data_IF_631018716716
#
_entry.id   IF_631018716716
#
_cell.length_a   1.000
_cell.length_b   1.000
_cell.length_c   1.000
_cell.angle_alpha   90.00
_cell.angle_beta   90.00
_cell.angle_gamma   90.00
#
_symmetry.space_group_name_H-M   'P 1'
#
loop_
_entity.id
_entity.type
_entity.pdbx_description
1 polymer ?
#
# COMPACT_ATOMS: atom_id res chain seq x y z
N UNK A 1 41.95 -13.82 -60.63
CA UNK A 1 41.86 -13.24 -59.23
C UNK A 1 40.89 -12.09 -59.36
N UNK A 2 39.70 -12.39 -59.03
CA UNK A 2 38.57 -11.37 -59.07
C UNK A 2 38.67 -10.89 -57.97
N UNK A 3 38.46 -9.00 -57.63
CA UNK A 3 38.51 -8.64 -56.93
C UNK A 3 37.05 -8.62 -55.72
N UNK A 4 36.84 -9.43 -54.87
CA UNK A 4 35.91 -9.73 -54.31
C UNK A 4 35.48 -8.00 -53.56
N UNK A 5 34.24 -7.57 -54.03
CA UNK A 5 33.64 -6.54 -53.89
C UNK A 5 33.36 -6.05 -52.69
N UNK A 6 34.01 -5.32 -51.73
CA UNK A 6 33.24 -5.06 -50.02
C UNK A 6 32.50 -3.86 -49.81
N UNK A 7 31.14 -4.77 -49.88
CA UNK A 7 29.62 -4.03 -49.51
C UNK A 7 29.85 -3.17 -48.51
N UNK A 8 29.06 -1.78 -48.31
CA UNK A 8 29.26 -0.70 -47.81
C UNK A 8 28.43 -0.97 -46.79
N UNK A 9 28.14 -0.20 -45.56
CA UNK A 9 27.15 -0.52 -44.48
C UNK A 9 25.73 -0.02 -44.70
N UNK A 10 25.74 0.83 -45.99
CA UNK A 10 24.33 1.36 -46.30
C UNK A 10 23.90 -0.17 -47.42
N UNK A 11 24.56 -0.46 -48.03
CA UNK A 11 23.98 -2.01 -48.96
C UNK A 11 23.50 -2.95 -47.68
N UNK A 12 23.96 -2.98 -46.94
CA UNK A 12 23.86 -4.13 -45.51
C UNK A 12 22.72 -3.85 -45.36
N UNK A 13 22.40 -2.38 -44.82
CA UNK A 13 21.16 -1.87 -44.16
C UNK A 13 20.01 -2.27 -45.04
N UNK A 14 20.11 -1.96 -46.87
CA UNK A 14 19.02 -2.21 -47.62
C UNK A 14 18.80 -3.55 -47.53
N UNK A 15 19.14 -4.94 -47.41
CA UNK A 15 19.79 -5.97 -47.79
C UNK A 15 18.60 -6.47 -46.70
N UNK A 16 19.52 -6.19 -45.22
CA UNK A 16 18.70 -6.48 -44.57
C UNK A 16 17.05 -5.94 -44.47
N UNK A 17 16.68 -4.73 -45.16
CA UNK A 17 15.15 -4.56 -44.87
C UNK A 17 14.87 -5.11 -45.73
N UNK A 18 15.58 -5.48 -47.21
CA UNK A 18 14.49 -6.44 -48.13
C UNK A 18 14.46 -8.02 -47.53
N UNK A 19 15.33 -8.56 -46.70
CA UNK A 19 14.99 -9.59 -46.05
C UNK A 19 13.96 -9.60 -45.52
N UNK A 20 13.69 -8.93 -44.15
CA UNK A 20 12.70 -8.20 -43.61
C UNK A 20 11.46 -8.07 -44.34
N UNK A 21 11.19 -7.25 -44.99
CA UNK A 21 10.03 -7.12 -46.30
C UNK A 21 9.56 -8.84 -46.77
N UNK A 22 10.61 -9.86 -46.88
CA UNK A 22 10.68 -10.98 -47.25
C UNK A 22 9.73 -12.02 -46.34
N UNK A 23 10.41 -11.74 -45.07
CA UNK A 23 9.57 -12.74 -43.61
C UNK A 23 8.17 -11.54 -43.58
N UNK A 24 8.09 -10.62 -43.53
CA UNK A 24 6.91 -9.70 -43.44
C UNK A 24 5.61 -10.65 -44.35
N UNK A 25 6.13 -10.63 -45.81
CA UNK A 25 5.26 -11.13 -46.83
C UNK A 25 5.08 -12.38 -46.19
N UNK A 26 6.06 -13.50 -46.32
CA UNK A 26 6.02 -14.64 -45.78
C UNK A 26 5.61 -15.29 -44.87
N UNK A 27 4.99 -14.15 -43.46
CA UNK A 27 4.71 -14.54 -42.63
C UNK A 27 3.21 -13.85 -42.56
N UNK A 28 2.49 -13.08 -43.38
CA UNK A 28 1.63 -12.85 -43.86
C UNK A 28 1.00 -14.09 -44.84
N UNK A 29 1.48 -14.99 -45.10
CA UNK A 29 1.43 -15.71 -46.53
C UNK A 29 0.81 -16.77 -45.71
N UNK A 30 1.06 -17.16 -44.49
CA UNK A 30 1.75 -18.27 -43.50
C UNK A 30 0.37 -18.45 -42.67
N UNK A 31 -0.50 -17.28 -42.39
CA UNK A 31 -1.53 -17.17 -41.52
C UNK A 31 -2.54 -17.85 -42.91
N UNK A 32 -2.57 -17.58 -44.12
CA UNK A 32 -3.23 -18.56 -45.07
C UNK A 32 -3.88 -19.75 -44.99
N UNK A 33 -4.60 -20.67 -44.82
CA UNK A 33 -5.01 -21.94 -44.03
C UNK A 33 -4.41 -22.96 -46.09
N UNK A 34 -4.51 -22.53 -46.93
CA UNK A 34 -4.26 -23.12 -47.72
C UNK A 34 -3.09 -23.12 -48.15
N UNK A 35 -2.20 -22.35 -47.92
CA UNK A 35 -0.86 -22.06 -48.27
C UNK A 35 0.17 -22.49 -47.34
N UNK A 36 0.13 -22.40 -45.65
CA UNK A 36 0.41 -23.15 -44.95
C UNK A 36 1.43 -24.22 -45.45
N UNK A 37 0.47 -25.22 -45.70
CA UNK A 37 1.20 -26.57 -46.56
C UNK A 37 2.17 -25.90 -47.55
N UNK A 38 2.35 -25.86 -48.48
CA UNK A 38 3.20 -25.25 -49.09
C UNK A 38 4.95 -24.02 -48.82
N UNK A 39 4.19 -23.56 -47.98
CA UNK A 39 5.42 -22.94 -47.08
C UNK A 39 6.19 -24.26 -46.16
N UNK A 40 5.23 -25.09 -45.48
CA UNK A 40 5.46 -25.84 -44.81
C UNK A 40 6.69 -26.55 -45.57
N UNK A 41 6.36 -27.13 -46.98
CA UNK A 41 7.20 -27.83 -47.81
C UNK A 41 8.57 -27.41 -48.18
N UNK A 42 8.14 -25.85 -48.78
CA UNK A 42 9.33 -25.32 -48.91
C UNK A 42 10.52 -24.99 -47.93
N UNK A 43 9.76 -24.43 -46.77
CA UNK A 43 10.69 -24.24 -45.54
C UNK A 43 11.47 -25.75 -44.82
N UNK A 44 10.32 -26.27 -44.58
CA UNK A 44 10.71 -27.71 -43.96
C UNK A 44 12.17 -28.54 -44.09
N UNK A 45 12.70 -28.42 -45.46
CA UNK A 45 13.67 -28.88 -46.27
C UNK A 45 14.94 -28.89 -45.14
N UNK A 46 15.38 -29.81 -44.34
CA UNK A 46 15.70 -30.00 -42.83
C UNK A 46 16.85 -29.49 -42.82
N UNK A 47 17.45 -28.54 -43.86
CA UNK A 47 19.00 -28.06 -43.93
C UNK A 47 18.78 -26.66 -44.45
N UNK A 48 17.55 -26.21 -44.90
CA UNK A 48 18.15 -24.61 -45.61
C UNK A 48 18.14 -23.82 -44.68
N UNK A 49 19.07 -23.03 -44.30
CA UNK A 49 19.18 -22.00 -43.80
C UNK A 49 18.86 -20.72 -43.98
N UNK A 50 17.77 -20.30 -43.91
CA UNK A 50 16.93 -19.36 -44.52
C UNK A 50 16.67 -18.21 -43.72
N UNK A 51 16.64 -17.82 -42.74
CA UNK A 51 16.67 -17.04 -41.41
C UNK A 51 17.99 -16.46 -41.02
N UNK A 52 18.16 -15.77 -40.99
CA UNK A 52 18.91 -14.28 -40.71
C UNK A 52 18.55 -14.30 -39.30
N UNK A 53 19.00 -15.35 -38.64
CA UNK A 53 19.27 -15.18 -36.87
C UNK A 53 20.38 -14.09 -36.44
N UNK A 54 21.20 -13.75 -37.20
CA UNK A 54 22.08 -12.70 -36.39
C UNK A 54 22.36 -11.67 -37.39
N UNK A 55 23.57 -10.57 -36.98
CA UNK A 55 24.06 -9.59 -37.72
C UNK A 55 24.33 -8.45 -38.96
N UNK A 56 24.83 -10.24 -39.85
CA UNK A 56 25.61 -9.69 -41.32
C UNK A 56 24.95 -10.84 -41.91
N UNK A 57 24.18 -10.59 -43.15
CA UNK A 57 23.84 -11.24 -43.99
C UNK A 57 25.00 -11.88 -44.76
N UNK A 58 26.04 -11.40 -44.61
CA UNK A 58 27.26 -11.85 -45.90
C UNK A 58 27.61 -12.72 -44.58
N UNK A 59 27.60 -13.39 -43.75
CA UNK A 59 28.05 -14.68 -42.70
C UNK A 59 27.25 -15.32 -42.60
N UNK A 60 27.60 -16.77 -43.11
CA UNK A 60 26.89 -17.81 -43.35
C UNK A 60 26.60 -18.52 -42.15
N UNK A 61 27.43 -18.14 -40.87
CA UNK A 61 26.73 -18.01 -39.40
C UNK A 61 25.44 -17.59 -39.19
N UNK A 62 25.60 -16.20 -39.74
CA UNK A 62 24.13 -15.94 -39.27
C UNK A 62 23.05 -16.27 -39.69
N UNK A 63 23.22 -17.05 -40.34
CA UNK A 63 21.74 -18.45 -41.38
C UNK A 63 21.42 -19.55 -41.03
N UNK A 64 20.38 -19.19 -40.22
CA UNK A 64 19.74 -20.77 -39.10
C UNK A 64 18.69 -21.14 -40.17
N UNK A 65 18.36 -22.62 -39.68
CA UNK A 65 17.44 -22.85 -40.24
C UNK A 65 16.51 -23.10 -39.25
N UNK A 66 15.23 -23.11 -39.77
CA UNK A 66 14.12 -23.06 -38.59
C UNK A 66 13.76 -24.15 -37.87
N UNK A 67 14.48 -25.45 -38.38
CA UNK A 67 14.08 -26.66 -37.06
C UNK A 67 15.38 -26.71 -36.07
N UNK A 68 16.39 -25.29 -36.14
CA UNK A 68 17.22 -25.20 -34.82
C UNK A 68 17.11 -24.09 -34.23
N UNK A 69 16.04 -22.98 -35.02
CA UNK A 69 15.72 -21.76 -33.77
C UNK A 69 14.64 -22.26 -32.93
N UNK A 70 15.10 -22.04 -31.59
CA UNK A 70 14.31 -22.20 -30.51
C UNK A 70 14.03 -20.65 -29.48
N UNK A 71 12.58 -20.82 -28.72
CA UNK A 71 11.89 -20.01 -28.09
C UNK A 71 11.90 -19.97 -26.97
N UNK A 72 12.30 -19.41 -26.14
CA UNK A 72 12.39 -19.50 -24.88
C UNK A 72 14.12 -19.56 -24.48
N UNK A 73 15.06 -19.73 -24.71
CA UNK A 73 16.32 -20.13 -24.74
C UNK A 73 16.88 -18.74 -24.04
N UNK A 74 17.81 -18.28 -23.22
CA UNK A 74 18.38 -17.37 -22.86
C UNK A 74 19.53 -17.42 -23.86
N UNK A 75 20.14 -18.60 -24.33
CA UNK A 75 21.41 -18.13 -25.07
C UNK A 75 21.26 -19.28 -26.17
N UNK A 76 22.23 -19.58 -27.08
CA UNK A 76 22.51 -20.48 -28.20
C UNK A 76 23.22 -21.57 -27.05
N UNK A 77 22.80 -22.71 -27.45
CA UNK A 77 23.16 -23.83 -26.86
C UNK A 77 23.36 -25.08 -27.82
N UNK A 78 24.54 -25.51 -27.83
CA UNK A 78 24.85 -26.49 -29.24
C UNK A 78 24.36 -26.13 -30.64
N UNK A 79 23.62 -26.65 -30.88
CA UNK A 79 22.62 -26.53 -32.20
C UNK A 79 21.48 -25.92 -32.38
N UNK A 80 21.55 -25.91 -31.20
CA UNK A 80 19.99 -24.78 -30.76
C UNK A 80 20.23 -23.47 -30.90
N UNK A 81 19.82 -22.48 -31.73
CA UNK A 81 19.93 -20.90 -31.58
C UNK A 81 18.61 -20.50 -31.14
N UNK A 82 18.88 -19.44 -30.30
CA UNK A 82 18.44 -18.33 -29.59
C UNK A 82 17.39 -17.27 -30.92
N UNK A 83 16.17 -17.77 -30.69
CA UNK A 83 15.44 -16.54 -31.75
C UNK A 83 15.76 -14.97 -31.39
N UNK A 84 16.38 -14.46 -32.68
CA UNK A 84 16.90 -13.11 -32.46
C UNK A 84 15.87 -12.29 -32.41
N UNK A 85 15.71 -11.25 -31.49
CA UNK A 85 14.75 -10.02 -31.20
C UNK A 85 13.45 -9.98 -31.94
N UNK A 86 14.54 -9.66 -33.75
CA UNK A 86 13.70 -9.04 -34.28
C UNK A 86 12.71 -10.15 -35.14
N UNK A 87 13.18 -11.32 -35.09
CA UNK A 87 12.65 -12.37 -36.13
C UNK A 87 11.50 -13.15 -34.81
N UNK A 88 11.37 -12.34 -34.05
CA UNK A 88 10.30 -13.08 -32.68
C UNK A 88 9.54 -12.47 -32.93
N UNK A 89 9.06 -11.36 -33.72
CA UNK A 89 7.52 -11.07 -34.36
C UNK A 89 6.89 -12.27 -35.42
N UNK A 90 8.14 -13.09 -36.76
CA UNK A 90 7.65 -13.72 -37.31
C UNK A 90 7.46 -15.56 -36.57
N UNK A 91 7.00 -15.11 -35.50
CA UNK A 91 6.51 -17.03 -34.67
C UNK A 91 5.84 -17.58 -35.46
N UNK A 92 4.76 -17.60 -35.83
CA UNK A 92 4.13 -18.84 -36.69
C UNK A 92 4.86 -18.72 -37.92
N UNK A 93 5.49 -17.96 -38.63
CA UNK A 93 6.46 -18.69 -39.76
C UNK A 93 7.62 -19.32 -39.46
N UNK A 94 8.56 -19.48 -38.43
CA UNK A 94 9.41 -19.67 -38.01
C UNK A 94 8.94 -21.11 -37.28
N UNK A 95 7.24 -21.28 -36.51
CA UNK A 95 6.87 -22.15 -36.05
C UNK A 95 6.97 -23.46 -37.13
N UNK A 96 6.02 -22.92 -38.36
CA UNK A 96 6.04 -23.92 -39.83
C UNK A 96 7.34 -24.39 -40.41
N UNK A 97 8.41 -23.26 -39.91
CA UNK A 97 9.59 -23.99 -41.16
C UNK A 97 10.49 -24.47 -39.74
N UNK A 98 9.77 -25.45 -38.69
CA UNK A 98 10.21 -26.06 -37.73
C UNK A 98 10.57 -25.84 -36.40
N UNK A 99 10.79 -24.25 -36.29
CA UNK A 99 11.25 -23.79 -34.83
C UNK A 99 10.56 -24.60 -33.72
N UNK A 100 11.06 -24.73 -32.61
CA UNK A 100 10.50 -25.13 -31.39
C UNK A 100 10.51 -24.07 -30.15
N UNK A 101 9.19 -24.09 -29.27
CA UNK A 101 9.34 -23.24 -28.06
C UNK A 101 9.54 -24.26 -27.11
N UNK A 102 10.40 -23.64 -25.93
CA UNK A 102 10.46 -23.90 -24.26
C UNK A 102 8.69 -23.61 -23.88
N UNK A 103 8.56 -25.24 -23.79
CA UNK A 103 6.79 -24.90 -22.31
C UNK A 103 7.39 -25.40 -21.11
N UNK A 104 7.93 -24.28 -20.28
CA UNK A 104 8.05 -24.35 -19.13
C UNK A 104 6.71 -25.02 -18.74
N UNK A 105 7.43 -25.74 -17.40
CA UNK A 105 6.40 -26.15 -15.93
C UNK A 105 5.85 -24.87 -15.34
N UNK A 106 4.30 -24.77 -14.99
CA UNK A 106 4.29 -24.05 -14.15
C UNK A 106 4.69 -23.79 -13.14
N UNK A 107 4.72 -22.63 -12.64
CA UNK A 107 5.48 -21.99 -11.41
C UNK A 107 4.99 -22.86 -10.21
N UNK A 108 5.85 -23.44 -9.39
CA UNK A 108 5.12 -24.20 -8.22
C UNK A 108 4.30 -23.38 -7.20
N UNK A 109 3.43 -23.66 -6.61
CA UNK A 109 2.23 -22.99 -5.91
C UNK A 109 3.35 -21.50 -5.36
N UNK A 110 2.43 -20.55 -5.14
CA UNK A 110 3.69 -19.52 -4.72
C UNK A 110 3.30 -19.85 -2.96
N UNK A 111 4.38 -19.52 -2.52
CA UNK A 111 4.88 -19.47 -0.84
C UNK A 111 3.77 -18.69 -0.28
N UNK A 112 3.31 -18.89 0.94
CA UNK A 112 2.68 -17.83 1.79
C UNK A 112 3.48 -16.82 1.87
N UNK A 113 3.36 -15.78 1.54
CA UNK A 113 4.11 -14.64 2.09
C UNK A 113 4.05 -14.23 3.04
N UNK A 114 5.61 -14.06 3.13
CA UNK A 114 5.96 -14.17 4.56
C UNK A 114 5.78 -12.82 4.96
N UNK A 115 5.03 -12.21 5.45
CA UNK A 115 4.82 -10.67 6.24
C UNK A 115 5.69 -10.38 7.25
N UNK A 116 6.56 -9.71 7.20
CA UNK A 116 7.05 -9.50 8.28
C UNK A 116 7.13 -8.42 9.41
N UNK A 117 6.57 -7.69 8.08
CA UNK A 117 5.81 -6.65 8.98
C UNK A 117 4.68 -6.75 10.03
N UNK A 118 3.74 -7.35 9.52
CA UNK A 118 2.40 -7.83 10.14
C UNK A 118 2.98 -8.42 11.19
N UNK A 119 3.69 -9.28 11.28
CA UNK A 119 4.35 -10.42 12.15
C UNK A 119 5.18 -9.56 13.13
N UNK A 120 5.91 -8.55 13.51
CA UNK A 120 6.34 -7.44 14.06
C UNK A 120 5.54 -6.81 14.85
N UNK A 121 4.32 -6.12 14.10
CA UNK A 121 3.22 -4.82 14.68
C UNK A 121 2.51 -6.49 15.56
N UNK A 122 1.87 -7.39 14.91
CA UNK A 122 1.33 -8.29 15.85
C UNK A 122 1.85 -8.24 17.13
N UNK A 123 3.04 -9.05 16.92
CA UNK A 123 4.04 -9.35 17.72
C UNK A 123 3.97 -8.41 19.56
N UNK A 124 4.64 -6.95 18.87
CA UNK A 124 4.98 -5.98 19.85
C UNK A 124 3.56 -5.58 20.75
N UNK A 125 2.38 -5.76 20.16
CA UNK A 125 0.69 -5.61 20.25
C UNK A 125 0.92 -6.41 21.80
N UNK A 126 0.38 -7.92 21.05
CA UNK A 126 0.11 -8.87 21.92
C UNK A 126 1.41 -8.44 23.41
N UNK A 127 2.52 -8.52 23.28
CA UNK A 127 3.42 -8.00 24.26
C UNK A 127 2.76 -6.70 25.12
N UNK A 128 2.23 -5.77 24.22
CA UNK A 128 1.58 -4.53 25.08
C UNK A 128 0.46 -4.98 25.93
N UNK A 129 0.07 -6.15 25.50
CA UNK A 129 -1.46 -6.85 26.28
C UNK A 129 -0.68 -7.62 27.35
N UNK A 130 0.25 -8.09 27.32
CA UNK A 130 0.26 -9.01 28.65
C UNK A 130 0.74 -8.14 29.85
N UNK A 131 0.89 -6.63 29.66
CA UNK A 131 1.36 -5.81 30.63
C UNK A 131 2.36 -6.40 32.14
N UNK A 132 3.66 -6.57 31.30
CA UNK A 132 4.34 -7.68 32.23
C UNK A 132 5.64 -6.44 32.29
N UNK A 133 5.99 -6.49 33.55
CA UNK A 133 7.27 -5.73 33.88
C UNK A 133 8.50 -6.63 33.12
N UNK A 134 8.65 -7.88 32.51
CA UNK A 134 9.59 -8.45 32.04
C UNK A 134 10.01 -7.84 30.49
N UNK A 135 8.64 -7.38 29.82
CA UNK A 135 8.86 -6.76 28.20
C UNK A 135 8.86 -5.33 28.27
N UNK A 136 8.64 -5.16 29.68
CA UNK A 136 8.50 -3.02 29.26
C UNK A 136 9.34 -2.35 30.37
N UNK A 137 9.94 -1.61 29.45
CA UNK A 137 11.10 -0.46 30.49
C UNK A 137 10.98 0.98 30.57
N UNK A 138 9.11 1.16 30.45
CA UNK A 138 8.70 2.31 30.84
C UNK A 138 7.17 2.19 32.08
N UNK A 139 6.34 2.35 32.44
CA UNK A 139 5.14 2.47 33.71
C UNK A 139 4.65 3.85 33.30
N UNK A 140 3.61 4.18 33.17
CA UNK A 140 2.77 5.09 33.11
C UNK A 140 1.48 4.91 33.92
N UNK A 141 1.75 5.88 34.57
CA UNK A 141 0.74 5.88 35.96
C UNK A 141 -0.57 7.00 35.66
N UNK A 142 -1.97 6.13 35.04
CA UNK A 142 -2.75 6.88 34.89
C UNK A 142 -4.12 6.84 35.58
N UNK A 143 -4.66 8.04 36.05
CA UNK A 143 -5.62 7.74 37.32
C UNK A 143 -4.55 6.30 38.05
N UNK A 144 -5.55 5.46 38.20
CA UNK A 144 -5.33 4.39 39.27
C UNK A 144 -4.96 3.24 38.60
N UNK A 145 -4.51 2.87 37.43
CA UNK A 145 -3.80 1.98 36.55
C UNK A 145 -2.43 2.38 36.30
N UNK A 146 -2.13 1.18 36.12
CA UNK A 146 -1.14 1.21 35.46
C UNK A 146 -0.71 0.69 34.01
N UNK A 147 0.08 1.55 33.29
CA UNK A 147 -0.11 1.11 31.86
C UNK A 147 1.79 0.60 31.31
N UNK A 148 2.00 -0.97 31.33
CA UNK A 148 3.54 -0.84 30.85
C UNK A 148 3.59 -0.60 29.49
N UNK A 149 4.56 -0.30 28.89
CA UNK A 149 4.98 0.02 27.37
C UNK A 149 6.40 0.11 26.84
N UNK A 150 7.03 -0.02 26.08
CA UNK A 150 8.22 0.25 25.33
C UNK A 150 8.60 1.70 24.75
N UNK A 151 10.12 2.28 25.76
CA UNK A 151 10.09 3.65 25.06
C UNK A 151 10.50 3.44 23.78
N UNK A 152 11.31 2.66 23.24
CA UNK A 152 11.97 2.37 22.20
C UNK A 152 10.53 2.56 20.89
N UNK A 153 9.75 1.77 21.15
CA UNK A 153 8.50 2.02 20.07
C UNK A 153 7.57 2.83 19.99
N UNK A 154 7.15 3.73 21.27
CA UNK A 154 6.62 5.09 21.20
C UNK A 154 7.45 6.16 21.16
N UNK A 155 9.13 6.02 21.04
CA UNK A 155 9.61 7.10 20.42
C UNK A 155 9.96 7.04 18.86
N UNK A 156 10.04 5.79 18.59
CA UNK A 156 9.88 5.59 16.77
C UNK A 156 8.55 6.16 16.02
N UNK A 157 7.45 6.16 17.07
CA UNK A 157 6.04 6.42 16.46
C UNK A 157 5.90 7.95 16.94
N UNK A 158 6.63 8.59 17.61
CA UNK A 158 6.37 9.66 18.37
C UNK A 158 7.40 10.86 18.75
N UNK A 159 7.84 12.05 18.29
CA UNK A 159 8.68 12.76 18.23
C UNK A 159 8.64 13.46 19.75
N UNK A 160 7.24 13.27 20.39
CA UNK A 160 7.10 13.74 22.00
C UNK A 160 7.84 12.73 22.18
N UNK A 161 7.37 11.82 22.65
CA UNK A 161 7.67 10.48 23.50
C UNK A 161 9.72 10.35 23.36
N UNK A 162 9.94 10.26 21.84
CA UNK A 162 11.44 10.43 21.78
C UNK A 162 12.22 11.76 22.24
N UNK A 163 11.74 12.74 22.39
CA UNK A 163 12.03 13.93 23.69
C UNK A 163 11.92 13.79 25.16
N UNK A 164 10.86 13.03 25.17
CA UNK A 164 10.46 13.04 26.78
C UNK A 164 11.69 11.45 27.09
N UNK A 165 11.82 10.17 26.17
CA UNK A 165 13.30 9.16 26.43
C UNK A 165 14.42 9.79 26.14
N UNK A 166 14.52 10.40 25.42
CA UNK A 166 16.02 10.52 24.91
C UNK A 166 16.68 11.91 25.03
N UNK A 167 15.88 12.83 25.32
CA UNK A 167 16.01 14.24 25.39
C UNK A 167 17.00 14.66 26.51
N UNK A 168 17.77 14.20 27.26
CA UNK A 168 18.60 14.29 28.41
C UNK A 168 17.80 14.47 29.82
N UNK A 169 16.31 14.20 29.84
CA UNK A 169 15.60 14.70 31.47
C UNK A 169 16.06 13.48 32.18
N UNK A 170 15.40 13.98 33.43
CA UNK A 170 15.63 12.63 34.47
C UNK A 170 14.97 11.55 34.07
N UNK A 171 14.34 11.20 33.40
CA UNK A 171 14.01 9.93 32.59
C UNK A 171 14.60 9.32 31.48
N UNK A 172 15.70 10.15 31.51
CA UNK A 172 16.88 9.00 30.67
C UNK A 172 18.03 8.29 31.11
N UNK A 173 17.99 8.55 32.53
CA UNK A 173 19.08 8.21 33.12
C UNK A 173 18.52 6.55 34.46
N UNK A 174 16.94 6.19 33.88
CA UNK A 174 16.97 5.02 34.78
C UNK A 174 16.12 3.50 33.99
N UNK A 175 16.84 3.29 34.40
CA UNK A 175 16.37 1.37 34.25
C UNK A 175 15.24 0.87 33.49
N UNK A 176 14.52 1.55 34.58
CA UNK A 176 12.68 1.41 34.36
C UNK A 176 12.38 2.86 34.95
N UNK A 177 11.74 3.26 34.31
CA UNK A 177 10.75 4.98 34.63
C UNK A 177 9.26 4.47 34.93
N UNK A 178 8.77 4.95 36.27
CA UNK A 178 7.39 5.45 36.57
C UNK A 178 7.32 7.23 35.50
N UNK A 179 5.81 7.30 34.73
CA UNK A 179 5.56 8.24 34.71
C UNK A 179 4.17 8.71 34.76
N UNK A 180 3.77 10.04 35.74
CA UNK A 180 2.39 9.86 36.45
C UNK A 180 1.82 10.89 34.80
N UNK A 181 0.50 10.14 34.54
CA UNK A 181 -0.31 11.28 33.07
C UNK A 181 -1.40 11.60 34.08
N UNK A 182 -1.64 12.81 34.40
CA UNK A 182 -2.90 13.34 35.08
C UNK A 182 -3.49 14.13 34.01
N UNK A 183 -5.18 13.95 34.20
CA UNK A 183 -6.31 14.59 33.54
C UNK A 183 -6.28 13.93 31.92
N UNK A 184 -6.00 12.44 32.09
CA UNK A 184 -6.34 11.81 31.05
C UNK A 184 -6.96 10.21 31.55
N UNK A 185 -8.29 9.82 30.86
CA UNK A 185 -8.33 8.39 30.99
C UNK A 185 -7.44 7.32 30.35
N UNK A 186 -7.75 6.17 31.54
CA UNK A 186 -6.90 5.44 31.24
C UNK A 186 -6.90 4.82 29.98
N UNK A 187 -8.58 4.32 29.59
CA UNK A 187 -8.86 3.87 28.49
C UNK A 187 -8.38 4.95 27.07
N UNK A 188 -8.70 6.30 27.15
CA UNK A 188 -8.25 7.28 25.95
C UNK A 188 -6.69 7.29 25.91
N UNK A 189 -5.47 6.87 27.12
CA UNK A 189 -4.37 6.81 26.63
C UNK A 189 -3.78 5.12 26.30
N UNK A 190 -4.67 4.07 26.68
CA UNK A 190 -4.26 3.09 25.98
C UNK A 190 -4.93 2.77 24.37
N UNK A 191 -5.84 3.63 23.85
CA UNK A 191 -6.42 4.10 22.67
C UNK A 191 -5.08 4.42 21.59
N UNK A 192 -4.45 5.72 22.39
CA UNK A 192 -3.31 6.12 21.66
C UNK A 192 -1.65 4.82 21.99
N UNK A 193 -1.93 4.61 22.95
CA UNK A 193 -0.50 3.75 22.85
C UNK A 193 -0.60 2.23 22.08
N UNK A 194 -1.74 1.91 21.79
CA UNK A 194 -2.25 1.01 20.61
C UNK A 194 -1.73 1.46 19.54
N UNK A 195 -2.45 2.87 18.92
CA UNK A 195 -2.21 3.41 17.78
C UNK A 195 -0.57 3.08 17.75
N UNK A 196 0.01 3.74 18.52
CA UNK A 196 1.49 4.06 18.53
C UNK A 196 2.59 2.80 18.20
N UNK A 197 2.14 1.87 18.81
CA UNK A 197 2.17 0.51 18.47
C UNK A 197 1.83 -0.58 17.29
N UNK A 198 1.22 0.88 16.59
CA UNK A 198 1.00 0.37 14.69
C UNK A 198 -0.19 -0.27 14.63
N UNK A 199 -1.31 -0.88 15.67
CA UNK A 199 -2.62 -1.15 15.88
C UNK A 199 -3.32 0.19 14.49
N UNK A 200 -4.54 -0.15 13.93
CA UNK A 200 -5.12 0.67 13.26
C UNK A 200 -6.21 1.21 14.61
N UNK A 201 -6.58 2.27 13.88
CA UNK A 201 -7.44 3.46 14.78
C UNK A 201 -8.75 2.60 15.12
N UNK A 202 -9.27 2.06 14.59
CA UNK A 202 -10.41 1.02 14.42
C UNK A 202 -10.74 0.11 15.18
N UNK A 203 -9.18 -0.58 15.35
CA UNK A 203 -8.96 -1.59 16.26
C UNK A 203 -8.52 -1.12 17.44
N UNK A 204 -7.90 0.29 18.06
CA UNK A 204 -7.08 0.35 18.80
C UNK A 204 -8.25 0.89 19.97
N UNK A 205 -9.42 1.43 19.25
CA UNK A 205 -11.01 1.96 19.55
C UNK A 205 -11.25 1.03 20.19
N UNK A 206 -11.86 -0.04 19.37
CA UNK A 206 -12.85 -1.39 19.33
C UNK A 206 -12.22 -2.35 20.53
N UNK A 207 -11.00 -1.97 20.73
CA UNK A 207 -10.19 -3.31 21.92
C UNK A 207 -10.77 -2.25 23.12
N UNK A 208 -11.25 -1.06 23.26
CA UNK A 208 -11.17 -0.17 24.53
C UNK A 208 -12.30 0.71 24.94
N UNK A 209 -12.94 0.96 24.23
CA UNK A 209 -14.11 1.42 24.25
C UNK A 209 -15.13 0.09 23.92
N UNK A 210 -16.62 0.59 24.77
CA UNK A 210 -17.81 0.02 24.64
C UNK A 210 -18.23 0.31 22.83
N UNK A 211 -18.51 -1.24 22.64
CA UNK A 211 -19.06 -1.32 21.18
C UNK A 211 -20.72 -1.23 21.04
N UNK A 212 -20.84 -0.91 20.07
CA UNK A 212 -22.94 -0.96 20.10
C UNK A 212 -23.39 -1.46 20.49
N UNK A 213 -23.25 -3.29 19.98
CA UNK A 213 -24.04 -4.09 20.25
C UNK A 213 -24.22 -4.43 22.20
N UNK A 214 -22.73 -4.10 22.46
CA UNK A 214 -23.01 -4.13 24.18
C UNK A 214 -23.31 -3.02 24.86
N UNK A 215 -23.91 -1.80 24.14
CA UNK A 215 -24.29 -0.76 24.88
C UNK A 215 -25.57 -0.75 25.69
N UNK A 216 -25.65 -0.83 26.57
CA UNK A 216 -26.90 -0.90 27.61
C UNK A 216 -27.14 -0.10 28.18
N UNK A 217 -27.18 1.66 28.14
CA UNK A 217 -27.08 2.75 29.06
C UNK A 217 -28.58 3.31 28.31
N UNK A 218 -30.08 3.23 28.59
CA UNK A 218 -31.13 3.60 29.05
C UNK A 218 -31.13 5.45 28.77
N UNK A 219 -30.15 6.00 29.30
CA UNK A 219 -29.89 7.38 29.88
C UNK A 219 -29.38 8.78 28.70
N UNK A 220 -28.27 7.51 27.75
CA UNK A 220 -27.30 8.50 27.06
C UNK A 220 -27.56 7.75 25.15
N UNK A 221 -27.60 8.10 24.48
CA UNK A 221 -27.64 7.42 22.91
C UNK A 221 -25.86 7.31 23.07
N UNK A 222 -25.69 5.67 22.15
CA UNK A 222 -24.61 5.47 21.93
C UNK A 222 -23.46 6.49 20.66
N UNK A 223 -24.03 7.52 20.14
CA UNK A 223 -23.19 8.22 19.38
C UNK A 223 -23.04 9.11 20.44
N UNK A 224 -23.78 9.51 21.20
CA UNK A 224 -23.25 10.66 22.17
C UNK A 224 -22.25 10.24 23.14
N UNK A 225 -21.84 9.05 23.94
CA UNK A 225 -20.64 8.21 24.48
C UNK A 225 -19.87 8.54 23.63
N UNK A 226 -20.03 7.70 22.39
CA UNK A 226 -18.63 7.65 21.43
C UNK A 226 -18.62 9.01 21.19
N UNK A 227 -18.70 10.11 20.49
CA UNK A 227 -18.25 11.26 20.51
C UNK A 227 -17.84 11.77 21.48
N UNK A 228 -18.16 12.20 22.79
CA UNK A 228 -17.41 12.03 23.99
C UNK A 228 -16.26 11.41 24.17
N UNK A 229 -16.03 10.20 23.89
CA UNK A 229 -15.14 9.59 23.58
C UNK A 229 -13.75 10.15 22.74
N UNK A 230 -14.29 10.24 21.60
CA UNK A 230 -13.48 11.19 20.36
C UNK A 230 -12.87 12.34 21.02
N UNK A 231 -13.69 13.28 21.32
CA UNK A 231 -13.21 14.41 22.19
C UNK A 231 -12.28 14.60 22.90
N UNK A 232 -12.56 13.69 23.79
CA UNK A 232 -11.58 13.00 24.95
C UNK A 232 -9.86 12.94 24.36
N UNK A 233 -10.19 11.94 23.27
CA UNK A 233 -8.79 11.61 21.91
C UNK A 233 -8.08 12.49 21.58
N UNK A 234 -9.25 13.64 20.92
CA UNK A 234 -8.64 15.09 20.79
C UNK A 234 -7.78 15.80 20.91
N UNK A 235 -8.03 16.04 22.41
CA UNK A 235 -7.91 16.35 23.37
C UNK A 235 -6.35 16.21 23.58
N UNK A 236 -6.12 14.78 23.91
CA UNK A 236 -4.92 13.71 23.84
C UNK A 236 -3.88 14.19 22.94
N UNK A 237 -4.32 13.52 21.58
CA UNK A 237 -3.57 14.07 20.56
C UNK A 237 -3.12 15.04 19.77
N UNK A 238 -3.64 16.22 20.42
CA UNK A 238 -3.13 17.54 20.10
C UNK A 238 -2.42 17.78 21.68
N UNK A 239 -1.90 17.19 22.35
CA UNK A 239 -1.48 17.39 23.14
C UNK A 239 0.12 16.74 23.27
N UNK A 240 -0.59 15.25 23.49
CA UNK A 240 1.02 14.62 22.66
C UNK A 240 1.58 14.59 21.06
N UNK A 241 0.90 16.01 20.46
CA UNK A 241 1.53 15.96 18.82
C UNK A 241 1.15 14.80 17.95
N UNK A 242 0.19 13.85 18.07
CA UNK A 242 1.09 13.14 17.40
C UNK A 242 -0.22 12.90 15.88
N UNK A 243 0.21 12.22 14.52
CA UNK A 243 -1.07 11.92 13.85
C UNK A 243 -2.25 11.73 13.89
N UNK A 244 -2.48 11.05 14.80
CA UNK A 244 -3.91 10.33 14.78
C UNK A 244 -5.38 11.36 15.37
N UNK A 245 -4.40 12.64 15.60
CA UNK A 245 -5.28 13.98 15.78
C UNK A 245 -6.12 14.06 14.90
N UNK A 246 -5.33 13.90 13.02
CA UNK A 246 -6.36 14.08 12.10
C UNK A 246 -7.34 13.41 11.93
N UNK A 247 -7.05 11.95 11.34
CA UNK A 247 -7.88 10.19 11.76
C UNK A 247 -9.40 10.59 12.72
N UNK A 248 -8.84 10.96 13.95
CA UNK A 248 -9.89 11.75 15.15
C UNK A 248 -10.80 12.65 14.45
N UNK A 249 -9.90 13.45 14.18
CA UNK A 249 -10.82 14.69 13.50
C UNK A 249 -12.13 14.06 12.06
N UNK A 250 -11.79 13.47 11.51
CA UNK A 250 -12.36 12.90 10.39
C UNK A 250 -13.64 12.22 10.93
N UNK A 251 -13.08 11.26 12.10
CA UNK A 251 -14.23 10.45 12.81
C UNK A 251 -15.20 11.41 13.35
N UNK A 252 -14.73 12.65 14.06
CA UNK A 252 -15.82 13.38 14.46
C UNK A 252 -16.93 13.66 13.86
N UNK A 253 -16.25 14.39 12.48
CA UNK A 253 -16.55 14.81 11.86
C UNK A 253 -18.16 13.75 11.08
N UNK A 254 -18.19 12.54 11.29
CA UNK A 254 -19.23 11.41 10.46
C UNK A 254 -19.93 11.34 11.91
N UNK A 255 -20.00 12.36 13.23
CA UNK A 255 -20.81 12.51 14.12
C UNK A 255 -21.52 13.54 14.21
N UNK A 256 -20.87 14.82 13.44
CA UNK A 256 -21.55 15.91 13.69
C UNK A 256 -23.68 16.14 13.58
N UNK A 257 -23.82 16.44 14.11
CA UNK A 257 -25.62 16.93 13.81
C UNK A 257 -25.84 18.42 14.26
N UNK A 258 -26.85 18.52 14.08
CA UNK A 258 -27.67 20.27 13.99
C UNK A 258 -27.58 20.65 15.66
N UNK A 259 -27.54 19.23 16.71
CA UNK A 259 -27.53 19.43 18.13
C UNK A 259 -26.57 19.29 19.12
N UNK A 260 -25.22 19.10 18.43
CA UNK A 260 -24.04 18.82 18.86
C UNK A 260 -23.10 19.80 17.73
N UNK A 261 -23.06 20.56 16.88
CA UNK A 261 -22.05 20.86 16.27
C UNK A 261 -21.69 22.18 16.54
N UNK A 262 -21.93 22.83 17.55
CA UNK A 262 -21.68 23.87 18.49
C UNK A 262 -21.01 23.71 19.31
N UNK A 263 -20.90 22.65 19.99
CA UNK A 263 -20.12 22.29 21.33
C UNK A 263 -18.64 21.33 20.61
N UNK A 264 -19.05 20.78 19.76
CA UNK A 264 -17.66 20.23 18.59
C UNK A 264 -17.07 21.25 18.25
N UNK A 265 -17.64 22.50 17.56
CA UNK A 265 -16.85 23.49 16.99
C UNK A 265 -16.05 24.26 18.67
N UNK A 266 -16.98 24.39 19.70
CA UNK A 266 -15.90 24.77 20.89
C UNK A 266 -14.52 23.91 21.12
N UNK A 267 -15.12 22.60 20.76
CA UNK A 267 -13.89 21.57 21.55
C UNK A 267 -12.62 21.64 20.19
N UNK A 268 -13.16 21.96 19.01
CA UNK A 268 -12.30 21.73 17.88
C UNK A 268 -11.31 22.88 17.99
N UNK A 269 -11.77 24.52 18.82
CA UNK A 269 -10.50 25.35 19.03
C UNK A 269 -10.37 24.77 19.83
N UNK A 270 -10.77 24.83 20.99
CA UNK A 270 -9.68 24.07 22.48
C UNK A 270 -8.45 23.39 22.10
N UNK A 271 -9.16 22.65 20.99
CA UNK A 271 -8.08 21.21 20.97
C UNK A 271 -7.20 21.14 19.50
N UNK A 272 -7.10 22.79 18.94
CA UNK A 272 -6.27 23.54 17.57
C UNK A 272 -6.76 22.51 16.45
N UNK A 273 -7.73 22.05 16.52
CA UNK A 273 -8.28 21.15 15.33
C UNK A 273 -8.96 21.76 14.16
N UNK A 274 -8.14 22.26 13.13
CA UNK A 274 -8.16 22.79 11.84
C UNK A 274 -9.26 22.33 11.32
N UNK A 275 -8.91 21.34 11.24
CA UNK A 275 -9.88 20.92 9.53
C UNK A 275 -11.59 20.56 10.32
N UNK A 276 -10.85 19.88 11.89
CA UNK A 276 -12.80 19.77 11.85
C UNK A 276 -13.67 21.19 12.31
N UNK A 277 -12.83 22.37 12.97
CA UNK A 277 -12.90 23.60 13.48
C UNK A 277 -13.79 23.95 12.10
N UNK A 278 -13.02 23.57 10.88
CA UNK A 278 -13.67 24.47 9.79
C UNK A 278 -14.27 23.97 8.82
N UNK A 279 -15.15 22.44 8.88
CA UNK A 279 -16.08 21.60 8.52
C UNK A 279 -17.06 22.19 9.74
N UNK A 280 -16.73 22.22 10.69
CA UNK A 280 -18.40 22.84 11.92
C UNK A 280 -18.55 24.23 11.39
N UNK A 281 -17.72 25.19 11.06
CA UNK A 281 -17.93 26.36 10.55
C UNK A 281 -18.71 26.74 9.64
N UNK A 282 -18.68 25.43 8.03
CA UNK A 282 -19.24 25.43 6.81
C UNK A 282 -20.73 24.71 7.15
N UNK A 283 -20.36 23.49 8.16
CA UNK A 283 -21.71 22.86 8.21
C UNK A 283 -22.34 23.92 9.20
N UNK A 284 -22.25 25.08 9.88
CA UNK A 284 -23.13 25.93 10.48
C UNK A 284 -23.84 26.52 9.63
N UNK A 285 -23.02 27.21 9.02
CA UNK A 285 -23.54 28.06 7.94
C UNK A 285 -24.62 27.34 6.45
N UNK A 286 -24.27 26.70 6.34
CA UNK A 286 -25.34 25.74 5.23
C UNK A 286 -26.71 25.59 5.90
N UNK A 287 -26.72 25.05 7.34
CA UNK A 287 -27.79 25.10 8.15
C UNK A 287 -28.36 25.92 9.54
N UNK A 288 -28.34 27.51 8.99
CA UNK A 288 -28.37 28.00 9.72
C UNK A 288 -29.01 28.02 10.80
N UNK A 289 -30.45 28.13 9.77
CA UNK A 289 -31.94 27.93 9.80
C UNK A 289 -31.90 27.09 11.37
N UNK A 290 -31.78 25.50 10.88
CA UNK A 290 -32.13 24.51 11.81
C UNK A 290 -31.16 24.49 13.45
N UNK A 291 -29.58 25.43 12.75
CA UNK A 291 -28.92 25.49 13.97
C UNK A 291 -29.39 26.42 14.76
N UNK A 292 -30.13 27.49 14.28
CA UNK A 292 -30.44 29.01 15.11
C UNK A 292 -31.99 28.68 16.24
N UNK A 293 -32.72 28.13 15.40
CA UNK A 293 -33.75 27.01 15.66
C UNK A 293 -33.70 26.54 17.20
N UNK A 294 -32.96 25.32 17.27
CA UNK A 294 -32.41 24.70 18.43
C UNK A 294 -31.84 25.34 19.39
N UNK A 295 -31.28 26.21 18.93
CA UNK A 295 -30.71 26.82 20.04
C UNK A 295 -31.59 28.06 21.28
N UNK A 296 -32.87 28.95 19.72
CA UNK A 296 -33.84 29.62 20.58
C UNK A 296 -34.83 28.21 21.76
N UNK A 297 -35.01 27.46 21.53
CA UNK A 297 -35.73 26.20 21.87
C UNK A 297 -34.87 25.91 23.66
N UNK A 298 -33.51 25.70 23.04
CA UNK A 298 -32.53 25.42 24.09
C UNK A 298 -32.98 26.63 25.66
N UNK A 299 -32.51 28.04 24.93
CA UNK A 299 -32.80 28.65 25.65
C UNK A 299 -34.17 28.83 26.44
N UNK A 300 -35.18 28.51 25.55
CA UNK A 300 -36.69 28.47 26.46
C UNK A 300 -36.77 27.46 27.79
N UNK A 301 -36.21 26.71 26.85
CA UNK A 301 -36.61 25.52 27.70
C UNK A 301 -35.71 25.48 29.48
N UNK A 302 -34.47 26.43 28.93
CA UNK A 302 -33.56 26.91 30.23
C UNK A 302 -34.09 27.75 31.31
N UNK A 303 -35.18 28.71 30.50
CA UNK A 303 -36.06 29.32 31.05
C UNK A 303 -37.37 29.27 31.85
N UNK A 304 -37.41 28.37 31.48
CA UNK A 304 -38.42 27.19 32.07
C UNK A 304 -38.30 26.34 33.61
N UNK A 305 -37.19 25.90 33.44
CA UNK A 305 -36.35 25.40 34.40
C UNK A 305 -36.01 25.73 35.77
N UNK A 306 -36.23 27.26 35.39
CA UNK A 306 -35.85 28.24 36.81
C UNK A 306 -37.11 28.80 37.60
N UNK A 307 -38.17 28.00 37.13
CA UNK A 307 -39.66 28.70 38.23
C UNK A 307 -39.83 27.58 38.76
#
# INVERSE_FOLDING_TARGET
MAKEGCWNRSQMKELKKVITEIYEVMDKISELEDQKMLIKLKTKKPNKKIFLNGGDPFDEKNWVAGKDLVFGIQEDIEEMYKVNDYLKEYKDLLMLAGASEIDPPPPPTPVPIFDQKNKLVKTLLDKFERQSNEYHDVTFIVGEEKICANRYVLSAASTYFEKMFFGGLSESARNKIEIKINDIQPNIFRVLVRWLYGQSFEDAINSVLCKRDDFTTEQESYESYYLLHLVKLLKVTDFYGVELKSKVEDTIIQYIAVNNVCDVLAWSKESKATRLKDYCKEYIKSNKELVTKLHEDANERLKISRF
#
